data_IF_139990622566
#
_entry.id   IF_139990622566
#
_cell.length_a   1.000
_cell.length_b   1.000
_cell.length_c   1.000
_cell.angle_alpha   90.00
_cell.angle_beta   90.00
_cell.angle_gamma   90.00
#
_symmetry.space_group_name_H-M   'P 1'
#
loop_
_entity.id
_entity.type
_entity.pdbx_description
1 polymer ?
#
# COMPACT_ATOMS: atom_id res chain seq x y z
N UNK A 1 66.45 37.00 2.72
CA UNK A 1 65.78 36.34 3.46
C UNK A 1 64.32 37.66 3.77
N UNK A 2 63.38 37.07 3.38
CA UNK A 2 62.68 35.67 3.35
C UNK A 2 61.49 36.04 3.04
N UNK A 3 60.78 34.67 2.37
CA UNK A 3 59.60 34.17 2.81
C UNK A 3 58.37 35.02 2.60
N UNK A 4 58.22 34.85 1.07
CA UNK A 4 56.40 35.01 0.67
C UNK A 4 56.01 33.41 1.28
N UNK A 5 54.79 34.18 2.20
CA UNK A 5 53.59 32.74 2.72
C UNK A 5 52.82 32.49 1.46
N UNK A 6 53.11 31.85 0.07
CA UNK A 6 51.81 30.89 -0.28
C UNK A 6 51.12 30.59 0.38
N UNK A 7 49.73 31.00 1.10
CA UNK A 7 49.24 30.35 1.91
C UNK A 7 48.22 29.74 0.74
N UNK A 8 47.98 28.13 1.27
CA UNK A 8 46.77 27.58 0.20
C UNK A 8 45.34 27.73 0.58
N UNK A 9 44.94 28.35 -0.69
CA UNK A 9 43.76 28.82 -0.81
C UNK A 9 43.00 27.63 -0.58
N UNK A 10 41.91 27.60 0.75
CA UNK A 10 41.04 26.12 0.94
C UNK A 10 39.74 26.57 -0.17
N UNK A 11 39.90 25.90 -0.74
CA UNK A 11 38.57 25.97 -1.66
C UNK A 11 37.23 25.95 -0.68
N UNK A 12 37.25 26.39 0.28
CA UNK A 12 35.51 26.40 1.04
C UNK A 12 34.70 26.87 0.43
N UNK A 13 34.26 26.11 -0.76
CA UNK A 13 32.72 26.08 -1.24
C UNK A 13 32.39 24.51 -1.92
N UNK A 14 32.60 23.62 -0.87
CA UNK A 14 31.61 22.23 -0.94
C UNK A 14 30.48 23.75 -0.67
N UNK A 15 29.36 24.03 -1.68
CA UNK A 15 28.25 24.06 -2.27
C UNK A 15 27.56 22.64 -1.68
N UNK A 16 27.23 22.46 -0.39
CA UNK A 16 26.38 20.99 -0.18
C UNK A 16 25.12 21.19 -1.29
N UNK A 17 25.72 21.22 -2.95
CA UNK A 17 24.51 20.93 -3.38
C UNK A 17 24.05 19.44 -3.90
N UNK A 18 23.25 19.74 -3.11
CA UNK A 18 21.89 18.58 -2.97
C UNK A 18 22.30 17.43 -4.56
N UNK A 19 22.51 16.32 -4.43
CA UNK A 19 22.71 15.46 -5.51
C UNK A 19 21.34 15.33 -6.13
N UNK A 20 20.91 16.07 -6.99
CA UNK A 20 19.96 16.14 -7.63
C UNK A 20 19.24 14.78 -8.31
N UNK A 21 20.33 14.12 -9.30
CA UNK A 21 20.30 12.86 -9.86
C UNK A 21 20.18 11.86 -9.00
N UNK A 22 20.30 11.55 -7.72
CA UNK A 22 20.38 11.00 -6.95
C UNK A 22 19.13 11.17 -6.07
N UNK A 23 18.47 12.18 -6.44
CA UNK A 23 17.05 12.31 -5.13
C UNK A 23 16.42 12.17 -6.31
N UNK A 24 16.07 11.83 -7.53
CA UNK A 24 14.97 12.05 -8.77
C UNK A 24 15.03 10.34 -8.72
N UNK A 25 16.40 9.69 -8.50
CA UNK A 25 16.37 8.42 -9.14
C UNK A 25 15.59 7.55 -7.75
N UNK A 26 15.51 7.53 -6.25
CA UNK A 26 14.79 7.33 -5.16
C UNK A 26 13.23 7.91 -5.13
N UNK A 27 13.07 9.35 -5.86
CA UNK A 27 11.74 8.89 -6.01
C UNK A 27 10.97 8.20 -7.11
N UNK A 28 11.74 8.59 -8.30
CA UNK A 28 11.12 7.23 -9.38
C UNK A 28 11.15 5.84 -8.56
N UNK A 29 12.23 5.85 -7.68
CA UNK A 29 11.87 3.99 -7.50
C UNK A 29 10.61 3.83 -6.60
N UNK A 30 10.43 4.78 -5.48
CA UNK A 30 9.12 5.10 -4.57
C UNK A 30 8.26 4.93 -5.37
N UNK A 31 7.93 5.73 -6.73
CA UNK A 31 6.85 5.69 -7.28
C UNK A 31 6.00 4.64 -7.98
N UNK A 32 7.05 3.59 -8.61
CA UNK A 32 6.78 2.14 -9.14
C UNK A 32 6.63 1.37 -8.11
N UNK A 33 7.45 1.75 -6.52
CA UNK A 33 6.90 0.62 -5.57
C UNK A 33 5.32 0.80 -5.32
N UNK A 34 5.45 1.98 -4.82
CA UNK A 34 3.75 2.35 -4.84
C UNK A 34 2.76 1.89 -5.87
N UNK A 35 3.42 2.60 -6.81
CA UNK A 35 2.59 1.55 -7.88
C UNK A 35 2.35 0.05 -8.24
N UNK A 36 3.11 -0.30 -8.30
CA UNK A 36 2.82 -1.76 -8.09
C UNK A 36 2.76 -2.79 -6.52
N UNK A 37 2.86 -1.94 -5.79
CA UNK A 37 2.22 -2.08 -4.59
C UNK A 37 0.68 -2.66 -3.94
N UNK A 38 0.64 -0.98 -4.58
CA UNK A 38 -0.77 -0.94 -4.21
C UNK A 38 -1.66 -1.39 -5.17
N UNK A 39 -1.66 -3.06 -5.09
CA UNK A 39 -2.79 -3.75 -5.39
C UNK A 39 -3.67 -4.12 -4.69
N UNK A 40 -4.78 -2.76 -4.94
CA UNK A 40 -6.16 -3.56 -3.19
C UNK A 40 -6.71 -4.47 -4.56
N UNK A 41 -6.61 -5.45 -3.33
CA UNK A 41 -7.39 -6.61 -3.31
C UNK A 41 -8.81 -6.83 -3.51
N UNK A 42 -9.52 -6.39 -4.21
CA UNK A 42 -11.17 -6.44 -4.21
C UNK A 42 -11.28 -7.80 -3.86
N UNK A 43 -12.07 -7.68 -2.93
CA UNK A 43 -12.57 -9.09 -2.14
C UNK A 43 -13.71 -9.73 -3.58
N UNK A 44 -13.22 -10.85 -3.58
CA UNK A 44 -13.48 -11.58 -5.26
C UNK A 44 -15.23 -11.48 -5.80
N UNK A 45 -14.76 -11.03 -6.83
CA UNK A 45 -15.47 -12.09 -8.30
C UNK A 45 -16.74 -13.00 -7.26
N UNK A 46 -17.99 -12.80 -7.00
CA UNK A 46 -19.14 -13.28 -6.78
C UNK A 46 -20.17 -12.53 -7.27
N UNK A 47 -20.61 -13.11 -8.16
CA UNK A 47 -22.16 -12.32 -8.38
C UNK A 47 -23.16 -12.46 -7.10
N UNK A 48 -23.10 -11.27 -6.39
CA UNK A 48 -23.38 -11.29 -5.11
C UNK A 48 -24.70 -10.52 -5.13
N UNK A 49 -26.40 -11.00 -5.56
CA UNK A 49 -26.84 -9.58 -5.33
C UNK A 49 -27.17 -8.69 -4.16
N UNK A 50 -26.75 -7.67 -4.08
CA UNK A 50 -26.91 -7.33 -2.77
C UNK A 50 -28.06 -6.78 -2.44
N UNK A 51 -28.87 -7.11 -1.66
CA UNK A 51 -30.34 -6.44 -0.80
C UNK A 51 -29.99 -4.82 -1.23
N UNK A 52 -30.80 -4.37 -1.54
CA UNK A 52 -31.31 -2.86 -0.98
C UNK A 52 -31.18 -2.54 -0.03
N UNK A 53 -30.49 -1.61 0.97
CA UNK A 53 -30.41 -1.63 2.22
C UNK A 53 -32.31 -0.39 2.46
N UNK A 54 -33.33 -0.69 3.25
CA UNK A 54 -34.26 -0.02 3.30
C UNK A 54 -33.89 1.15 4.05
N UNK A 55 -32.87 1.88 5.23
CA UNK A 55 -31.58 2.52 5.85
C UNK A 55 -30.78 2.23 5.68
N UNK A 56 -29.38 2.93 5.49
CA UNK A 56 -28.36 2.83 5.05
C UNK A 56 -27.86 2.99 7.02
N UNK A 57 -27.86 2.26 7.80
CA UNK A 57 -27.49 2.58 9.30
C UNK A 57 -25.71 2.50 8.91
N UNK A 58 -25.28 3.58 9.18
CA UNK A 58 -23.15 3.56 9.32
C UNK A 58 -23.09 2.27 10.30
N UNK A 59 -22.46 0.63 9.64
CA UNK A 59 -21.54 -0.01 10.56
C UNK A 59 -20.99 0.51 10.48
N UNK A 60 -20.97 1.27 12.48
CA UNK A 60 -19.54 1.85 13.01
C UNK A 60 -18.37 1.04 13.13
N UNK A 61 -18.31 -0.43 13.23
CA UNK A 61 -17.60 -1.80 13.15
C UNK A 61 -16.34 -1.26 11.82
N UNK A 62 -15.17 -1.95 12.32
CA UNK A 62 -14.19 -2.21 11.04
C UNK A 62 -14.34 -3.13 10.56
N UNK A 63 -14.39 -3.01 9.09
CA UNK A 63 -14.77 -4.16 8.09
C UNK A 63 -13.92 -5.57 8.11
N UNK A 64 -12.84 -5.58 9.13
CA UNK A 64 -11.71 -6.20 9.77
C UNK A 64 -12.30 -6.97 10.44
N UNK A 65 -13.40 -6.59 11.58
CA UNK A 65 -13.75 -7.46 12.42
C UNK A 65 -15.41 -7.71 12.22
N UNK A 66 -16.00 -8.13 10.71
CA UNK A 66 -17.18 -8.47 10.29
C UNK A 66 -16.58 -9.85 9.88
N UNK A 67 -17.28 -10.42 10.63
CA UNK A 67 -17.35 -11.63 9.57
C UNK A 67 -18.37 -12.07 8.30
N UNK A 68 -18.25 -12.55 7.56
CA UNK A 68 -19.52 -12.62 6.67
C UNK A 68 -19.56 -14.18 5.90
N UNK A 69 -20.44 -14.79 6.13
CA UNK A 69 -21.27 -15.93 6.13
C UNK A 69 -22.16 -16.40 5.19
N UNK A 70 -21.95 -17.51 4.10
CA UNK A 70 -22.79 -17.36 2.89
C UNK A 70 -23.46 -18.90 3.22
N UNK A 71 -24.35 -19.12 2.60
CA UNK A 71 -24.84 -20.71 2.70
C UNK A 71 -25.54 -21.26 1.43
N UNK A 72 -25.14 -21.40 0.67
CA UNK A 72 -25.99 -22.17 -0.77
C UNK A 72 -26.93 -23.05 -0.22
N UNK A 73 -28.01 -23.33 -1.36
CA UNK A 73 -29.04 -24.22 -1.91
C UNK A 73 -28.52 -25.43 -1.72
N UNK A 74 -27.43 -25.55 -2.25
CA UNK A 74 -26.07 -27.13 -2.94
C UNK A 74 -25.71 -27.63 -1.04
N UNK A 75 -25.67 -26.88 -0.29
CA UNK A 75 -24.71 -26.71 1.18
C UNK A 75 -23.31 -26.36 0.89
N UNK A 76 -23.14 -25.31 -0.08
CA UNK A 76 -21.82 -24.57 0.14
C UNK A 76 -21.79 -23.77 0.70
N UNK A 77 -21.20 -23.61 1.88
CA UNK A 77 -20.44 -22.64 2.83
C UNK A 77 -19.43 -21.64 2.25
N UNK A 78 -19.79 -20.76 2.64
CA UNK A 78 -18.49 -19.47 2.25
C UNK A 78 -18.44 -18.54 3.53
N UNK A 79 -17.25 -18.14 3.63
CA UNK A 79 -16.50 -17.90 5.20
C UNK A 79 -15.71 -16.73 4.48
N UNK A 80 -16.06 -15.29 4.61
CA UNK A 80 -15.54 -14.06 3.84
C UNK A 80 -14.89 -14.58 2.22
N UNK A 81 -16.06 -14.48 1.84
CA UNK A 81 -16.46 -15.11 0.03
C UNK A 81 -15.00 -16.05 -0.07
N UNK A 82 -14.86 -17.36 0.77
CA UNK A 82 -13.89 -18.43 0.53
C UNK A 82 -15.30 -19.52 0.57
N UNK A 83 -14.98 -20.35 -0.08
CA UNK A 83 -15.64 -21.65 0.06
C UNK A 83 -14.44 -22.43 1.08
N UNK A 84 -15.71 -22.97 2.22
CA UNK A 84 -15.32 -23.86 3.12
C UNK A 84 -15.90 -25.12 2.46
N UNK A 85 -15.14 -26.53 3.20
CA UNK A 85 -16.03 -27.66 3.46
C UNK A 85 -15.94 -27.77 5.01
N UNK A 86 -16.88 -28.80 4.89
CA UNK A 86 -17.38 -29.15 6.37
C UNK A 86 -16.04 -29.84 7.81
N UNK A 87 -15.14 -30.66 6.43
CA UNK A 87 -14.05 -31.26 7.27
C UNK A 87 -13.17 -30.48 7.22
N UNK A 88 -13.14 -28.87 6.83
CA UNK A 88 -11.50 -27.51 7.59
C UNK A 88 -12.21 -27.05 8.50
N UNK A 89 -13.26 -27.14 9.31
CA UNK A 89 -13.63 -26.62 10.88
C UNK A 89 -13.39 -27.12 11.31
#
# INVERSE_FOLDING_TARGET
MGVKSGGLERKSKAATEIPSSSMADIAFLLLIFFMVSTVYQSDKNRQIEWANAEATEKMDEKQKDILNVWVESNGAVFINDLERTMDEV
#
